data_IF_667250736018
#
_entry.id   IF_667250736018
#
_cell.length_a   1.000
_cell.length_b   1.000
_cell.length_c   1.000
_cell.angle_alpha   90.00
_cell.angle_beta   90.00
_cell.angle_gamma   90.00
#
_symmetry.space_group_name_H-M   'P 1'
#
loop_
_entity.id
_entity.type
_entity.pdbx_description
1 polymer ?
#
# COMPACT_ATOMS: atom_id res chain seq x y z
N UNK A 1 -22.43 -21.84 8.93
CA UNK A 1 -21.14 -20.78 8.72
C UNK A 1 -21.25 -20.55 10.25
N UNK A 2 -19.92 -20.89 10.84
CA UNK A 2 -19.87 -20.45 12.32
C UNK A 2 -19.81 -19.04 11.83
N UNK A 3 -20.70 -18.67 12.85
CA UNK A 3 -20.80 -16.85 13.20
C UNK A 3 -19.62 -16.72 14.14
N UNK A 4 -18.83 -15.74 14.11
CA UNK A 4 -17.63 -15.42 15.10
C UNK A 4 -18.36 -15.34 16.47
N UNK A 5 -17.90 -15.88 17.72
CA UNK A 5 -18.72 -16.19 18.45
C UNK A 5 -18.34 -14.38 19.24
N UNK A 6 -19.47 -13.48 19.63
CA UNK A 6 -18.70 -12.35 20.11
C UNK A 6 -18.33 -12.45 21.39
N UNK A 7 -16.84 -11.96 21.63
CA UNK A 7 -16.10 -12.01 22.46
C UNK A 7 -16.94 -11.36 23.52
N UNK A 8 -16.82 -11.97 24.61
CA UNK A 8 -17.52 -11.31 26.14
C UNK A 8 -16.95 -9.82 26.17
N UNK A 9 -17.69 -9.15 26.72
CA UNK A 9 -17.87 -7.97 26.70
C UNK A 9 -16.49 -7.24 27.88
N UNK A 10 -15.72 -7.93 28.83
CA UNK A 10 -14.81 -8.05 29.32
C UNK A 10 -13.43 -8.29 28.00
N UNK A 11 -13.52 -9.60 27.73
CA UNK A 11 -12.68 -9.60 26.89
C UNK A 11 -12.54 -8.90 25.69
N UNK A 12 -13.45 -8.02 25.48
CA UNK A 12 -13.48 -7.21 24.29
C UNK A 12 -12.65 -5.79 24.57
N UNK A 13 -13.06 -5.39 25.94
CA UNK A 13 -12.50 -4.21 26.92
C UNK A 13 -10.55 -4.47 26.80
N UNK A 14 -10.32 -5.49 27.03
CA UNK A 14 -8.71 -6.05 27.29
C UNK A 14 -8.48 -6.23 25.85
N UNK A 15 -8.76 -6.32 25.09
CA UNK A 15 -8.06 -6.60 23.32
C UNK A 15 -8.12 -5.07 23.12
N UNK A 16 -9.46 -4.62 23.17
CA UNK A 16 -8.75 -2.53 23.19
C UNK A 16 -7.76 -2.41 23.38
N UNK A 17 -7.98 -2.62 24.83
CA UNK A 17 -7.29 -1.54 25.77
C UNK A 17 -5.49 -1.92 25.59
N UNK A 18 -5.23 -3.29 24.91
CA UNK A 18 -3.70 -3.95 24.20
C UNK A 18 -3.56 -3.18 22.84
N UNK A 19 -4.64 -3.22 22.71
CA UNK A 19 -4.32 -2.60 21.19
C UNK A 19 -3.86 -0.59 21.34
N UNK A 20 -4.91 -0.53 21.90
CA UNK A 20 -4.58 1.43 22.30
C UNK A 20 -2.81 1.41 23.00
N UNK A 21 -2.42 0.56 23.95
CA UNK A 21 -1.16 0.62 24.33
C UNK A 21 -0.39 0.63 23.42
N UNK A 22 -0.41 -0.70 22.55
CA UNK A 22 0.66 -1.01 21.72
C UNK A 22 0.75 -0.46 20.43
N UNK A 23 -0.56 0.14 20.19
CA UNK A 23 -0.65 1.87 19.16
C UNK A 23 0.37 2.85 19.68
N UNK A 24 0.15 3.40 20.83
CA UNK A 24 0.50 4.43 21.53
C UNK A 24 2.27 3.99 21.97
N UNK A 25 2.94 2.98 21.76
CA UNK A 25 4.10 2.32 21.67
C UNK A 25 4.76 1.55 20.41
N UNK A 26 4.31 2.84 19.84
CA UNK A 26 4.60 1.94 18.25
C UNK A 26 6.03 2.95 17.72
N UNK A 27 7.04 1.94 17.32
CA UNK A 27 8.35 2.59 16.78
C UNK A 27 8.66 3.44 15.17
N UNK A 28 8.08 4.63 15.47
CA UNK A 28 7.86 5.31 13.81
C UNK A 28 9.89 5.08 13.15
N UNK A 29 10.51 5.54 14.58
CA UNK A 29 12.12 5.47 13.65
C UNK A 29 12.56 4.21 13.37
N UNK A 30 13.42 4.25 12.27
CA UNK A 30 13.53 3.42 11.41
C UNK A 30 14.43 2.40 12.55
N UNK A 31 14.52 1.52 12.74
CA UNK A 31 15.09 0.23 13.78
C UNK A 31 16.04 -1.20 13.13
N UNK A 32 17.44 -0.71 12.97
CA UNK A 32 18.37 -1.66 12.50
C UNK A 32 18.06 -3.13 13.51
N UNK A 33 17.77 -4.02 13.90
CA UNK A 33 17.37 -5.34 14.42
C UNK A 33 18.64 -6.18 13.86
N UNK A 34 19.07 -5.97 13.12
CA UNK A 34 20.27 -7.31 13.28
C UNK A 34 21.54 -6.53 11.92
N UNK A 35 22.00 -6.03 12.95
CA UNK A 35 23.64 -5.55 13.07
C UNK A 35 24.34 -6.39 11.97
N UNK A 36 24.49 -7.62 11.55
CA UNK A 36 25.67 -8.08 10.77
C UNK A 36 24.49 -8.37 9.29
N UNK A 37 23.42 -8.66 9.20
CA UNK A 37 22.96 -8.11 7.85
C UNK A 37 22.97 -6.67 7.33
N UNK A 38 22.60 -5.78 8.35
CA UNK A 38 23.21 -4.03 8.01
C UNK A 38 24.56 -4.09 7.21
N UNK A 39 25.65 -4.63 8.26
CA UNK A 39 27.03 -4.54 7.81
C UNK A 39 26.81 -5.07 6.39
N UNK A 40 26.67 -6.17 6.35
CA UNK A 40 26.96 -6.77 4.59
C UNK A 40 25.88 -6.05 3.87
N UNK A 41 24.57 -5.89 4.50
CA UNK A 41 23.98 -4.74 3.15
C UNK A 41 25.08 -3.24 2.85
N UNK A 42 25.19 -3.10 3.32
CA UNK A 42 26.31 -1.60 3.25
C UNK A 42 27.48 -1.90 2.78
N UNK A 43 28.54 -2.91 2.71
CA UNK A 43 29.65 -3.64 2.11
C UNK A 43 29.35 -3.98 0.25
N UNK A 44 28.37 -4.68 0.27
CA UNK A 44 27.94 -5.18 -1.26
C UNK A 44 28.23 -4.01 -1.70
N UNK A 45 28.76 -4.58 -3.38
CA UNK A 45 28.89 -3.61 -4.55
C UNK A 45 27.13 -3.14 -4.99
N UNK A 46 26.81 -1.96 -4.76
CA UNK A 46 25.62 -1.05 -5.82
C UNK A 46 25.95 -0.63 -7.16
N UNK A 47 24.62 -0.78 -8.03
CA UNK A 47 24.41 0.15 -8.75
C UNK A 47 23.16 0.64 -9.04
N UNK A 48 23.19 2.42 -9.30
CA UNK A 48 21.68 3.21 -8.79
C UNK A 48 20.80 2.24 -7.81
N UNK A 49 21.29 2.27 -6.72
CA UNK A 49 21.06 1.24 -5.09
C UNK A 49 19.89 0.03 -5.44
N UNK A 50 20.34 -0.67 -6.55
CA UNK A 50 20.49 -2.25 -6.69
C UNK A 50 21.42 -3.06 -6.06
N UNK A 51 21.50 -3.59 -5.59
CA UNK A 51 23.04 -4.92 -5.92
C UNK A 51 23.45 -5.43 -6.95
N UNK A 52 24.62 -5.03 -7.23
CA UNK A 52 25.35 -5.55 -8.66
C UNK A 52 25.21 -6.97 -8.99
N UNK A 53 24.98 -7.46 -9.43
CA UNK A 53 25.30 -8.51 -10.13
C UNK A 53 26.85 -8.80 -10.58
N UNK A 54 27.14 -10.29 -9.88
CA UNK A 54 28.66 -10.67 -10.75
C UNK A 54 29.45 -10.40 -12.05
N UNK A 55 28.93 -10.22 -12.95
CA UNK A 55 29.04 -9.63 -14.39
C UNK A 55 28.88 -8.28 -14.62
N UNK A 56 28.04 -7.79 -13.96
CA UNK A 56 28.20 -5.87 -14.06
C UNK A 56 28.88 -5.50 -13.16
N UNK A 57 30.09 -5.43 -11.67
CA UNK A 57 30.99 -5.11 -11.15
C UNK A 57 32.00 -5.05 -12.49
N UNK A 58 32.34 -5.53 -13.33
CA UNK A 58 33.47 -5.60 -14.24
C UNK A 58 32.82 -4.45 -15.53
N UNK A 59 31.82 -4.37 -15.68
CA UNK A 59 31.79 -3.28 -17.03
C UNK A 59 30.81 -2.16 -15.79
N UNK A 60 31.76 -1.33 -15.90
CA UNK A 60 31.62 0.05 -15.72
C UNK A 60 30.55 0.65 -16.12
N UNK A 61 29.33 1.35 -15.70
CA UNK A 61 27.55 1.10 -16.08
C UNK A 61 28.11 2.16 -16.79
N UNK A 62 28.30 2.45 -18.18
CA UNK A 62 28.27 3.66 -18.97
C UNK A 62 27.22 3.70 -19.44
N UNK A 63 26.15 4.93 -18.70
CA UNK A 63 25.02 5.63 -19.00
C UNK A 63 24.32 4.73 -19.86
N UNK A 64 23.58 4.21 -20.32
CA UNK A 64 22.77 3.55 -20.99
C UNK A 64 21.54 2.64 -20.56
N UNK A 65 21.20 4.86 -20.35
CA UNK A 65 19.51 5.20 -19.82
C UNK A 65 18.85 5.23 -20.77
N UNK A 66 19.65 4.84 -22.25
CA UNK A 66 19.22 6.05 -24.19
C UNK A 66 18.81 4.45 -24.96
N UNK A 67 18.55 3.40 -24.42
CA UNK A 67 17.75 2.64 -25.21
C UNK A 67 16.39 1.92 -24.76
N UNK A 68 15.64 2.22 -24.24
CA UNK A 68 14.06 2.29 -24.25
C UNK A 68 13.45 3.37 -24.92
N UNK A 69 13.47 4.16 -25.30
CA UNK A 69 12.84 5.41 -26.35
C UNK A 69 13.07 5.68 -27.47
N UNK A 70 12.40 5.12 -28.60
CA UNK A 70 12.38 5.15 -30.01
C UNK A 70 11.30 4.49 -30.32
N UNK A 71 9.96 5.23 -30.30
CA UNK A 71 8.78 4.38 -30.17
C UNK A 71 7.64 5.57 -30.10
N UNK A 72 7.63 6.21 -30.98
CA UNK A 72 6.95 7.13 -31.30
C UNK A 72 5.11 7.48 -31.02
N UNK A 73 4.83 6.69 -29.84
CA UNK A 73 3.24 6.09 -29.73
C UNK A 73 2.84 6.18 -28.11
N UNK A 74 2.91 7.29 -27.60
CA UNK A 74 2.08 7.30 -25.86
C UNK A 74 1.67 9.41 -25.91
N UNK A 75 1.07 9.78 -26.67
CA UNK A 75 0.14 10.89 -26.35
C UNK A 75 -1.49 10.12 -26.18
N UNK A 76 -1.67 9.09 -25.88
CA UNK A 76 -3.17 8.87 -26.01
C UNK A 76 -3.13 8.22 -24.59
N UNK A 77 -2.52 6.93 -23.96
CA UNK A 77 -2.44 6.69 -22.71
C UNK A 77 -2.26 7.34 -21.44
N UNK A 78 -1.77 9.02 -21.37
CA UNK A 78 -1.59 9.74 -20.16
C UNK A 78 -3.10 10.49 -20.32
N UNK A 79 -4.07 10.64 -21.26
CA UNK A 79 -5.03 11.06 -21.16
C UNK A 79 -6.01 10.19 -20.52
N UNK A 80 -5.80 8.68 -20.33
CA UNK A 80 -6.80 7.58 -20.22
C UNK A 80 -6.61 7.47 -18.39
N UNK A 81 -5.27 7.46 -17.99
CA UNK A 81 -4.87 7.76 -16.46
C UNK A 81 -5.74 9.04 -15.54
N UNK A 82 -5.45 10.26 -16.71
CA UNK A 82 -5.86 10.91 -15.85
C UNK A 82 -7.99 11.56 -15.91
N UNK A 83 -8.38 10.67 -16.92
CA UNK A 83 -10.10 10.31 -17.05
C UNK A 83 -10.21 9.33 -15.83
N UNK A 84 -9.70 8.30 -15.89
CA UNK A 84 -10.07 7.23 -14.95
C UNK A 84 -10.10 7.68 -13.52
N UNK A 85 -9.28 8.65 -12.96
CA UNK A 85 -8.81 9.27 -11.50
C UNK A 85 -10.06 10.68 -11.56
N UNK A 86 -10.32 11.49 -12.66
CA UNK A 86 -11.55 12.35 -12.09
C UNK A 86 -12.59 11.63 -12.23
N UNK A 87 -12.85 10.71 -12.99
CA UNK A 87 -13.63 9.81 -12.78
C UNK A 87 -14.43 9.23 -11.36
N UNK A 88 -13.22 8.84 -10.37
CA UNK A 88 -13.19 7.92 -9.28
C UNK A 88 -13.37 9.49 -8.49
N UNK A 89 -12.61 10.15 -8.23
CA UNK A 89 -12.90 11.76 -7.72
C UNK A 89 -14.55 12.04 -7.58
N UNK A 90 -15.24 12.31 -9.00
CA UNK A 90 -16.46 12.38 -9.00
C UNK A 90 -17.27 11.66 -8.55
N UNK A 91 -17.34 10.47 -8.56
CA UNK A 91 -17.82 9.44 -8.33
C UNK A 91 -18.52 9.38 -6.68
N UNK A 92 -17.23 9.72 -5.85
CA UNK A 92 -17.21 10.18 -4.45
C UNK A 92 -17.66 11.08 -4.12
N UNK A 93 -17.67 12.53 -5.00
CA UNK A 93 -18.37 13.72 -4.46
C UNK A 93 -19.95 14.14 -4.30
N UNK A 94 -20.47 12.72 -5.13
CA UNK A 94 -22.37 12.76 -5.17
C UNK A 94 -22.50 12.20 -3.62
N UNK A 95 -21.97 11.51 -3.10
CA UNK A 95 -22.50 10.75 -1.74
C UNK A 95 -22.00 11.41 -0.45
N UNK A 96 -22.28 13.02 -0.33
CA UNK A 96 -22.73 13.40 0.97
C UNK A 96 -23.96 14.85 0.87
N UNK A 97 -25.19 14.32 1.89
CA UNK A 97 -26.51 14.87 1.49
C UNK A 97 -27.36 15.02 1.25
N UNK A 98 -28.64 14.38 1.66
CA UNK A 98 -29.28 14.44 2.93
C UNK A 98 -30.54 14.13 2.44
N UNK A 99 -31.21 12.99 3.10
CA UNK A 99 -32.15 12.90 4.27
C UNK A 99 -32.65 11.26 4.87
N UNK A 100 -33.18 11.33 5.78
CA UNK A 100 -33.69 10.76 6.83
C UNK A 100 -34.78 9.60 6.56
N UNK A 101 -35.58 8.81 7.09
CA UNK A 101 -36.60 8.14 7.23
C UNK A 101 -37.05 6.87 6.19
N UNK A 102 -37.07 5.75 6.90
CA UNK A 102 -38.24 5.17 6.73
C UNK A 102 -37.85 3.55 7.01
N UNK A 103 -38.74 2.92 8.60
CA UNK A 103 -38.76 1.38 8.83
C UNK A 103 -39.27 0.88 7.45
N UNK A 104 -38.91 -0.15 7.11
CA UNK A 104 -39.62 -1.04 5.59
C UNK A 104 -39.55 -1.82 5.70
N UNK A 105 -40.34 -2.94 5.97
CA UNK A 105 -40.09 -4.45 6.35
C UNK A 105 -40.47 -5.11 5.05
N UNK A 106 -39.38 -6.70 5.30
CA UNK A 106 -39.80 -7.92 4.57
C UNK A 106 -40.17 -8.18 3.07
N UNK A 107 -39.96 -8.92 2.65
CA UNK A 107 -40.17 -10.14 1.83
C UNK A 107 -38.58 -10.86 1.35
N UNK A 108 -38.75 -12.55 2.24
CA UNK A 108 -39.19 -13.35 1.69
C UNK A 108 -38.82 -13.67 0.14
N UNK A 109 -38.49 -15.13 -0.12
CA UNK A 109 -38.75 -15.73 -1.82
C UNK A 109 -37.17 -16.73 -1.92
N UNK A 110 -37.65 -17.63 -2.31
CA UNK A 110 -37.74 -18.86 -2.35
C UNK A 110 -36.55 -19.26 -1.66
#
# INVERSE_FOLDING_TARGET
MNRAYPYSPEEKKVRIQRYRTKRNQRNFKKKIKYACRKTLADNRPRIRGRFAKNEEIGKNPTAQWSHIGDGEEEDEENENWVSIFDSLVAANLVHESLDSSSFGSVSLIP
#
